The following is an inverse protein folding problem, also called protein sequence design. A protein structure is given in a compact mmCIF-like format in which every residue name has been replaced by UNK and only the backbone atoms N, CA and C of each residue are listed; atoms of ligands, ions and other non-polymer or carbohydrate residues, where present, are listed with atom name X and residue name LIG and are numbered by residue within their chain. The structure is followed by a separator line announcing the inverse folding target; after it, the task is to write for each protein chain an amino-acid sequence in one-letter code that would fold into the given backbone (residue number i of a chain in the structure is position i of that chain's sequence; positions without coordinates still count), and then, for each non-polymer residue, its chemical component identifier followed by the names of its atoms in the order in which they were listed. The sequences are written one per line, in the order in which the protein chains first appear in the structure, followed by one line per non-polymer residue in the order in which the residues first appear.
data_IF_664989787159
#
_entry.id   IF_664989787159
#
_cell.length_a   1.000
_cell.length_b   1.000
_cell.length_c   1.000
_cell.angle_alpha   90.00
_cell.angle_beta   90.00
_cell.angle_gamma   90.00
#
_symmetry.space_group_name_H-M   'P 1'
#
loop_
_entity.id
_entity.type
_entity.pdbx_description
1 polymer ?
#
# COMPACT_ATOMS: atom_id res chain seq x y z
N UNK A 1 -26.84 -9.46 2.98
CA UNK A 1 -26.69 -8.62 1.97
C UNK A 1 -26.08 -9.26 0.53
N UNK A 2 -25.72 -8.85 -0.26
CA UNK A 2 -25.28 -9.13 -1.69
C UNK A 2 -24.15 -8.52 -1.18
N UNK A 3 -23.17 -9.06 -2.30
CA UNK A 3 -21.78 -8.37 -1.86
C UNK A 3 -21.41 -7.44 -3.25
N UNK A 4 -22.73 -6.92 -4.21
CA UNK A 4 -22.86 -6.12 -5.03
C UNK A 4 -23.60 -4.80 -4.31
N UNK A 5 -24.63 -4.98 -2.90
CA UNK A 5 -24.64 -3.63 -2.37
C UNK A 5 -24.17 -3.82 -1.29
N UNK A 6 -22.74 -5.00 -0.27
CA UNK A 6 -22.03 -3.96 0.25
C UNK A 6 -20.96 -3.08 -0.19
N UNK A 7 -20.65 -4.10 -1.60
CA UNK A 7 -19.67 -3.06 -2.35
C UNK A 7 -20.24 -1.42 -2.74
N UNK A 8 -21.75 -1.38 -2.95
CA UNK A 8 -22.40 0.09 -3.36
C UNK A 8 -22.42 0.62 -2.17
N UNK A 9 -22.24 0.37 -0.66
CA UNK A 9 -22.35 1.58 0.15
C UNK A 9 -20.91 1.99 0.52
N UNK A 10 -20.01 0.52 0.28
CA UNK A 10 -18.72 1.35 0.38
C UNK A 10 -18.06 2.15 -0.14
N UNK A 11 -18.62 1.91 -1.83
CA UNK A 11 -18.28 3.60 -2.42
C UNK A 11 -18.79 4.23 -2.40
N UNK A 12 -20.23 4.42 -1.46
CA UNK A 12 -20.72 5.90 -1.30
C UNK A 12 -20.28 6.25 -0.08
N UNK A 13 -19.39 5.72 0.87
CA UNK A 13 -18.62 6.43 1.71
C UNK A 13 -17.00 7.07 1.09
N UNK A 14 -16.99 6.20 0.20
CA UNK A 14 -16.25 6.79 -0.26
C UNK A 14 -16.10 7.97 -1.09
N UNK A 15 -16.86 7.75 -1.83
CA UNK A 15 -17.36 9.41 -2.56
C UNK A 15 -17.71 10.70 -1.06
N UNK A 16 -18.07 10.00 -0.18
CA UNK A 16 -18.67 11.25 0.97
C UNK A 16 -17.19 10.90 1.49
N UNK A 17 -15.84 10.78 0.89
CA UNK A 17 -14.78 11.07 1.49
C UNK A 17 -14.72 11.04 3.14
N UNK A 18 -15.37 9.57 3.67
CA UNK A 18 -15.42 9.08 4.90
C UNK A 18 -14.33 8.31 4.91
N UNK A 19 -14.31 7.11 3.68
CA UNK A 19 -12.68 6.73 3.66
C UNK A 19 -11.99 7.46 2.79
N UNK A 20 -10.74 7.30 3.70
CA UNK A 20 -9.31 7.74 2.99
C UNK A 20 -8.27 6.70 2.88
N UNK A 21 -7.13 6.90 2.32
CA UNK A 21 -6.23 6.45 2.14
C UNK A 21 -6.25 5.49 0.75
N UNK A 22 -4.53 5.25 -0.27
CA UNK A 22 -4.55 4.89 -1.21
C UNK A 22 -5.55 3.55 -1.56
N UNK A 23 -5.05 2.85 -0.37
CA UNK A 23 -5.04 1.17 -0.60
C UNK A 23 -6.69 0.84 -0.03
N UNK A 24 -7.97 1.88 0.29
CA UNK A 24 -8.95 1.69 0.56
C UNK A 24 -9.59 2.42 -0.60
N UNK A 25 -9.04 2.58 -1.67
CA UNK A 25 -9.83 3.26 -2.91
C UNK A 25 -10.83 2.18 -3.62
N UNK A 26 -12.18 2.46 -3.97
CA UNK A 26 -12.38 0.87 -4.80
C UNK A 26 -11.83 1.10 -5.76
N UNK A 27 -11.18 1.91 -6.30
CA UNK A 27 -10.47 1.52 -8.01
C UNK A 27 -8.99 1.05 -7.71
N UNK A 28 -9.02 1.36 -6.90
CA UNK A 28 -7.38 0.33 -6.05
C UNK A 28 -7.99 -0.97 -5.82
N UNK A 29 -8.96 -1.53 -5.49
CA UNK A 29 -9.12 -2.82 -4.78
C UNK A 29 -9.97 -3.57 -6.03
N UNK A 30 -10.46 -2.80 -7.03
CA UNK A 30 -10.87 -3.54 -8.45
C UNK A 30 -9.40 -3.88 -9.22
N UNK A 31 -8.71 -2.71 -9.14
CA UNK A 31 -7.32 -2.92 -10.00
C UNK A 31 -6.62 -4.56 -9.12
N UNK A 32 -6.48 -4.85 -8.37
CA UNK A 32 -6.47 -5.77 -7.62
C UNK A 32 -6.28 -7.13 -7.59
N UNK A 33 -7.42 -7.05 -8.01
CA UNK A 33 -8.54 -8.22 -8.67
C UNK A 33 -9.80 -8.56 -8.10
N UNK A 34 -10.12 -9.74 -7.80
CA UNK A 34 -11.67 -10.36 -6.76
C UNK A 34 -11.40 -9.71 -5.43
N UNK A 35 -12.44 -8.59 -5.07
CA UNK A 35 -12.52 -8.11 -3.57
C UNK A 35 -14.27 -8.41 -3.23
N UNK A 36 -14.34 -7.96 -1.82
CA UNK A 36 -15.23 -7.74 -0.97
C UNK A 36 -14.80 -6.64 0.02
N UNK A 37 -15.93 -6.60 0.90
CA UNK A 37 -15.89 -5.98 2.06
C UNK A 37 -17.42 -6.53 3.12
N UNK A 38 -17.03 -6.44 4.52
CA UNK A 38 -17.72 -6.66 5.17
C UNK A 38 -18.04 -5.30 6.15
N UNK A 39 -19.45 -5.31 5.97
CA UNK A 39 -20.10 -3.62 6.68
C UNK A 39 -21.10 -4.10 7.99
N UNK A 40 -20.69 -3.38 8.88
CA UNK A 40 -21.50 -3.20 10.24
C UNK A 40 -22.49 -2.37 9.72
N UNK A 41 -23.53 -2.49 10.33
CA UNK A 41 -24.88 -1.81 10.38
C UNK A 41 -25.42 -1.64 11.57
N UNK A 42 -25.98 -0.32 12.08
CA UNK A 42 -26.43 0.03 13.53
C UNK A 42 -27.47 0.63 13.19
N UNK A 43 -28.60 0.47 13.65
CA UNK A 43 -30.22 1.36 13.50
C UNK A 43 -30.12 1.61 12.36
N UNK A 44 -30.26 0.97 11.12
CA UNK A 44 -29.66 1.19 9.18
C UNK A 44 -29.34 2.28 8.59
N UNK A 45 -27.86 2.50 9.69
CA UNK A 45 -26.92 3.18 9.41
C UNK A 45 -25.55 2.50 8.84
N UNK A 46 -24.62 2.50 7.98
CA UNK A 46 -23.31 1.65 8.13
C UNK A 46 -22.36 2.67 9.05
N UNK A 47 -21.71 1.90 10.12
CA UNK A 47 -21.10 2.15 10.97
C UNK A 47 -19.71 1.66 10.95
N UNK A 48 -19.65 0.99 9.83
CA UNK A 48 -18.08 -0.04 9.89
C UNK A 48 -17.85 -0.26 8.56
N UNK A 49 -16.90 -0.44 7.94
CA UNK A 49 -16.73 -1.25 6.69
C UNK A 49 -14.93 -1.71 6.73
N UNK A 50 -14.85 -3.00 6.20
CA UNK A 50 -13.31 -3.80 5.95
C UNK A 50 -13.59 -4.57 4.83
N UNK A 51 -12.82 -3.55 3.72
CA UNK A 51 -12.11 -4.30 2.67
C UNK A 51 -11.50 -5.40 2.85
N UNK A 52 -11.27 -6.61 1.82
CA UNK A 52 -10.51 -7.53 1.80
C UNK A 52 -10.70 -8.25 0.26
N UNK A 53 -9.58 -8.41 -0.09
CA UNK A 53 -9.36 -9.75 -1.36
C UNK A 53 -9.88 -10.98 -1.28
N UNK A 54 -10.30 -11.29 -2.10
CA UNK A 54 -11.07 -12.87 -2.28
C UNK A 54 -10.48 -13.49 -3.09
N UNK A 55 -10.46 -15.31 -2.20
CA UNK A 55 -9.64 -15.70 -3.39
C UNK A 55 -10.44 -17.58 -3.15
N UNK A 56 -9.86 -18.57 -3.46
CA UNK A 56 -10.07 -19.56 -3.58
C UNK A 56 -8.33 -20.49 -3.81
N UNK A 57 -8.18 -21.55 -3.21
CA UNK A 57 -6.70 -22.38 -3.32
C UNK A 57 -6.95 -23.49 -2.81
N UNK A 58 -6.84 -24.31 -3.49
CA UNK A 58 -7.27 -26.27 -3.07
C UNK A 58 -8.48 -25.70 -2.78
N UNK A 59 -9.36 -25.18 -3.25
CA UNK A 59 -11.30 -25.57 -2.77
C UNK A 59 -11.70 -24.71 -1.76
N UNK A 60 -10.49 -24.41 -1.09
CA UNK A 60 -10.68 -23.38 0.65
C UNK A 60 -10.87 -22.46 -0.24
N UNK A 61 -11.82 -21.50 0.47
CA UNK A 61 -11.76 -19.95 0.59
C UNK A 61 -11.10 -19.11 1.04
N UNK A 62 -10.72 -18.12 0.68
CA UNK A 62 -9.46 -17.16 1.45
C UNK A 62 -10.18 -16.18 1.41
N UNK A 63 -9.52 -15.18 2.92
CA UNK A 63 -9.65 -13.65 2.98
C UNK A 63 -8.45 -13.50 3.07
N UNK A 64 -7.87 -12.47 2.30
CA UNK A 64 -6.50 -12.02 2.06
C UNK A 64 -6.46 -10.84 1.63
N UNK A 65 -5.07 -10.24 2.02
CA UNK A 65 -4.73 -8.85 1.17
C UNK A 65 -5.03 -8.59 -0.36
N UNK A 66 -5.26 -7.46 -0.90
CA UNK A 66 -5.33 -7.39 -2.35
C UNK A 66 -3.63 -7.09 -2.37
N UNK A 67 -3.90 -7.25 -3.71
CA UNK A 67 -2.08 -7.69 -4.31
C UNK A 67 -1.59 -6.19 -4.62
N UNK A 68 -0.14 -5.90 -3.71
CA UNK A 68 0.70 -4.86 -3.31
C UNK A 68 -0.14 -3.85 -2.74
N UNK A 69 -0.85 -4.56 -1.66
CA UNK A 69 -1.35 -3.86 -0.68
C UNK A 69 -0.32 -3.32 0.48
N UNK A 70 -0.24 -2.57 1.01
CA UNK A 70 1.06 -2.66 2.26
C UNK A 70 0.01 -2.91 3.52
N UNK A 71 -1.19 -2.07 3.68
CA UNK A 71 -2.19 -2.28 4.91
C UNK A 71 -3.63 -2.11 4.70
N UNK A 72 -4.33 -2.28 5.22
CA UNK A 72 -5.73 -1.97 4.56
C UNK A 72 -5.91 -1.15 6.16
N UNK A 73 -6.74 -0.22 6.36
CA UNK A 73 -7.84 0.37 7.69
C UNK A 73 -9.00 -0.75 7.54
N UNK A 74 -9.51 -0.71 9.07
CA UNK A 74 -10.96 -0.71 9.49
C UNK A 74 -11.45 1.01 9.50
N UNK A 75 -12.80 1.09 8.60
CA UNK A 75 -12.84 2.48 8.59
C UNK A 75 -14.31 1.70 9.84
N UNK A 76 -14.19 2.71 11.08
CA UNK A 76 -15.47 2.79 11.82
C UNK A 76 -15.54 4.40 12.09
N UNK A 77 -17.48 4.84 12.06
CA UNK A 77 -17.88 5.78 12.25
C UNK A 77 -17.51 6.31 13.99
N UNK A 78 -16.82 6.94 14.10
CA UNK A 78 -16.24 7.47 15.29
C UNK A 78 -17.40 9.03 15.42
N UNK A 79 -18.05 9.06 16.23
CA UNK A 79 -18.63 10.41 16.65
C UNK A 79 -17.46 11.25 17.85
N UNK A 80 -17.54 12.51 16.85
CA UNK A 80 -16.22 13.70 17.45
C UNK A 80 -16.24 13.86 18.81
N UNK A 81 -17.65 13.69 19.82
CA UNK A 81 -17.42 13.99 21.11
C UNK A 81 -17.53 12.94 21.81
N UNK A 82 -17.23 11.52 21.16
CA UNK A 82 -17.37 10.14 22.19
C UNK A 82 -16.33 10.48 22.97
N UNK A 83 -16.28 9.89 24.66
CA UNK A 83 -15.29 9.30 25.32
C UNK A 83 -14.66 8.61 24.80
N UNK A 84 -13.56 8.14 25.17
CA UNK A 84 -12.46 6.82 24.96
C UNK A 84 -13.09 5.78 25.50
N UNK A 85 -13.47 5.61 26.81
CA UNK A 85 -14.07 4.78 27.21
C UNK A 85 -15.27 4.06 26.75
N UNK A 86 -16.32 4.92 26.08
CA UNK A 86 -17.67 4.87 25.44
C UNK A 86 -17.00 4.09 23.95
N UNK A 87 -15.70 4.75 23.29
CA UNK A 87 -15.32 4.59 22.49
C UNK A 87 -14.84 3.11 22.30
N UNK A 88 -14.11 2.63 23.12
CA UNK A 88 -13.62 1.12 23.51
C UNK A 88 -14.74 0.31 23.21
N UNK A 89 -15.49 0.61 23.97
CA UNK A 89 -17.11 -0.51 23.64
C UNK A 89 -17.58 -0.28 22.18
N UNK A 90 -17.83 0.79 21.88
CA UNK A 90 -18.48 1.05 20.26
C UNK A 90 -17.66 0.48 19.60
N UNK A 91 -16.49 0.36 19.57
CA UNK A 91 -15.41 0.00 18.28
C UNK A 91 -15.45 -1.34 18.49
N UNK A 92 -15.29 -2.21 19.54
CA UNK A 92 -15.27 -3.90 20.11
C UNK A 92 -16.63 -4.32 19.68
N UNK A 93 -17.98 -3.51 19.44
CA UNK A 93 -19.01 -4.20 18.87
C UNK A 93 -19.17 -3.79 17.48
N UNK A 94 -18.25 -2.64 16.82
CA UNK A 94 -18.20 -3.02 15.48
C UNK A 94 -17.39 -3.51 15.02
N UNK A 95 -15.95 -3.83 15.28
CA UNK A 95 -15.41 -5.03 15.39
C UNK A 95 -16.20 -6.59 14.46
N UNK A 96 -16.79 -6.34 16.27
CA UNK A 96 -17.61 -7.93 15.96
C UNK A 96 -18.36 -8.07 15.21
N UNK A 97 -19.43 -7.03 14.80
CA UNK A 97 -20.41 -6.98 13.49
C UNK A 97 -19.38 -7.26 11.97
N UNK A 98 -18.39 -6.63 12.23
CA UNK A 98 -17.65 -6.51 10.74
C UNK A 98 -17.14 -8.50 10.57
N UNK A 99 -16.77 -8.66 11.54
CA UNK A 99 -16.63 -10.12 11.49
C UNK A 99 -17.52 -11.21 11.29
N UNK A 100 -18.58 -11.15 11.89
CA UNK A 100 -19.81 -12.07 11.38
C UNK A 100 -20.76 -11.50 10.47
N UNK A 101 -20.07 -10.11 9.76
CA UNK A 101 -20.64 -10.26 8.09
C UNK A 101 -19.50 -11.08 7.31
N UNK A 102 -18.21 -11.21 7.57
CA UNK A 102 -17.62 -12.03 6.75
C UNK A 102 -18.07 -13.62 5.86
N UNK A 103 -17.95 -13.45 4.97
CA UNK A 103 -18.07 -14.85 3.97
C UNK A 103 -17.13 -16.01 4.91
N UNK A 104 -17.78 -16.80 4.58
CA UNK A 104 -17.26 -18.27 5.55
C UNK A 104 -16.13 -18.32 4.81
N UNK A 105 -15.01 -18.70 4.91
CA UNK A 105 -13.63 -18.71 4.89
C UNK A 105 -12.87 -20.18 5.34
N UNK A 106 -11.41 -20.55 4.81
CA UNK A 106 -11.30 -21.29 5.88
C UNK A 106 -9.54 -20.88 5.70
N UNK A 107 -9.42 -19.63 5.37
CA UNK A 107 -7.87 -19.18 5.47
C UNK A 107 -8.10 -17.17 5.59
N UNK A 108 -7.84 -16.48 6.59
CA UNK A 108 -7.92 -15.63 7.22
C UNK A 108 -6.65 -15.01 6.91
N UNK A 109 -6.44 -14.01 6.31
CA UNK A 109 -4.42 -13.13 6.47
C UNK A 109 -4.80 -11.91 5.88
N UNK A 110 -4.52 -10.73 7.12
CA UNK A 110 -5.14 -9.43 6.17
C UNK A 110 -3.49 -8.25 7.23
N UNK A 111 -3.40 -7.69 6.95
CA UNK A 111 -2.32 -6.59 7.60
C UNK A 111 -3.20 -5.04 7.78
N UNK A 112 -3.46 -4.79 8.95
CA UNK A 112 -4.19 -3.63 9.31
C UNK A 112 -3.13 -2.33 9.48
N UNK A 113 -3.12 -1.49 9.54
CA UNK A 113 -2.40 -0.14 10.27
C UNK A 113 -2.84 -0.05 11.56
N UNK A 114 -1.60 0.08 12.41
CA UNK A 114 -1.45 -0.02 13.86
C UNK A 114 -2.35 0.73 14.38
N UNK A 115 -2.93 1.94 14.02
CA UNK A 115 -3.65 3.39 14.90
C UNK A 115 -5.43 2.98 13.79
N UNK A 116 -5.60 1.77 13.33
CA UNK A 116 -7.06 1.79 12.60
C UNK A 116 -7.49 1.15 13.57
N UNK A 117 -7.72 0.62 15.04
CA UNK A 117 -8.22 0.41 15.80
C UNK A 117 -7.25 0.34 16.79
N UNK A 118 -7.94 0.09 17.88
CA UNK A 118 -7.25 0.16 19.59
C UNK A 118 -8.02 -1.19 20.25
N UNK A 119 -8.50 -1.76 19.97
CA UNK A 119 -8.52 -3.31 20.36
C UNK A 119 -8.86 -4.38 19.60
N UNK A 120 -8.44 -5.16 19.58
CA UNK A 120 -8.26 -6.53 18.71
C UNK A 120 -8.91 -7.74 19.49
N UNK A 121 -9.20 -7.38 21.01
CA UNK A 121 -9.96 -8.48 21.39
C UNK A 121 -11.18 -9.29 20.64
N UNK A 122 -11.91 -8.49 20.00
CA UNK A 122 -12.80 -9.19 19.45
C UNK A 122 -12.23 -10.45 18.25
N UNK A 123 -11.47 -10.48 17.59
CA UNK A 123 -10.79 -10.97 16.74
C UNK A 123 -10.03 -12.04 17.41
N UNK A 124 -9.36 -11.90 18.65
CA UNK A 124 -9.34 -12.83 19.38
C UNK A 124 -10.16 -13.64 20.46
N UNK A 125 -11.04 -13.60 20.69
CA UNK A 125 -12.48 -14.45 21.01
C UNK A 125 -12.91 -15.00 19.47
N UNK A 126 -12.78 -14.34 18.54
CA UNK A 126 -13.06 -15.18 17.62
C UNK A 126 -12.20 -16.11 16.91
N UNK A 127 -11.03 -16.55 17.30
CA UNK A 127 -9.98 -17.37 17.34
C UNK A 127 -9.20 -16.89 16.44
N UNK A 128 -9.02 -15.85 16.07
CA UNK A 128 -7.86 -15.35 15.23
C UNK A 128 -6.23 -15.07 15.55
N UNK A 129 -5.45 -15.46 15.16
CA UNK A 129 -3.91 -14.88 15.77
C UNK A 129 -3.57 -13.69 14.88
N UNK A 130 -3.00 -12.95 15.84
CA UNK A 130 -1.68 -11.70 15.42
C UNK A 130 -0.75 -12.08 15.18
N UNK A 131 -0.10 -11.32 14.82
CA UNK A 131 1.21 -10.84 14.25
C UNK A 131 1.53 -9.44 13.88
N UNK A 132 2.89 -9.51 13.87
CA UNK A 132 3.51 -7.81 13.69
C UNK A 132 4.30 -7.58 13.17
N UNK A 133 4.33 -6.61 12.03
CA UNK A 133 5.45 -6.20 10.88
C UNK A 133 5.52 -4.61 11.05
N UNK A 134 6.73 -4.36 10.97
CA UNK A 134 7.22 -3.58 11.24
C UNK A 134 7.91 -2.60 9.76
N UNK A 135 7.39 -1.37 9.40
CA UNK A 135 8.01 -0.76 7.95
C UNK A 135 8.80 0.13 8.51
N UNK A 136 9.31 1.18 7.56
CA UNK A 136 9.93 2.19 7.87
C UNK A 136 9.34 3.22 7.37
N UNK A 137 9.78 4.44 8.21
CA UNK A 137 8.49 5.91 7.87
C UNK A 137 9.15 7.33 8.54
N UNK A 138 9.25 7.97 7.15
CA UNK A 138 9.90 9.17 7.25
C UNK A 138 8.66 10.40 7.32
N UNK A 139 8.49 10.67 8.83
CA UNK A 139 7.74 12.07 8.85
C UNK A 139 8.78 13.56 8.58
N UNK A 140 7.83 14.18 7.93
CA UNK A 140 7.76 15.96 7.72
C UNK A 140 9.06 16.03 7.48
N UNK A 141 9.91 15.14 6.36
CA UNK A 141 11.51 16.18 6.05
C UNK A 141 11.50 16.77 4.77
N UNK A 142 12.00 18.29 4.51
CA UNK A 142 12.48 19.07 3.17
C UNK A 142 13.77 17.98 3.10
N UNK A 143 14.13 18.15 2.25
CA UNK A 143 15.01 18.29 1.10
C UNK A 143 16.91 18.30 2.16
N UNK A 144 16.84 19.61 2.64
CA UNK A 144 17.55 19.91 3.48
C UNK A 144 18.23 19.24 4.59
N UNK A 145 16.65 19.10 5.31
CA UNK A 145 17.09 18.36 6.67
C UNK A 145 17.18 16.82 6.46
N UNK A 146 16.69 15.95 5.44
CA UNK A 146 16.52 14.50 4.86
C UNK A 146 18.59 14.63 4.59
N UNK A 147 18.88 15.40 3.77
CA UNK A 147 20.45 15.62 3.40
C UNK A 147 21.15 15.35 5.16
N UNK A 148 20.72 16.31 6.11
CA UNK A 148 21.79 16.63 7.21
C UNK A 148 21.86 15.08 7.28
N UNK A 149 20.76 14.57 7.79
CA UNK A 149 20.77 13.37 8.65
C UNK A 149 21.28 12.02 8.04
N UNK A 150 21.52 12.35 6.24
CA UNK A 150 22.23 10.88 5.86
C UNK A 150 23.45 10.81 6.02
N UNK A 151 24.45 10.04 6.42
CA UNK A 151 26.06 9.61 6.54
C UNK A 151 26.35 9.66 5.25
N UNK A 152 28.09 10.31 6.19
CA UNK A 152 28.95 11.04 4.62
C UNK A 152 28.93 9.95 4.00
N UNK A 153 28.97 8.66 3.89
CA UNK A 153 28.95 7.40 3.07
C UNK A 153 27.89 7.68 1.66
N UNK A 154 26.99 7.50 2.82
CA UNK A 154 25.60 7.34 2.08
C UNK A 154 25.40 8.76 0.69
N UNK A 155 25.73 10.07 1.68
CA UNK A 155 26.46 11.16 0.68
C UNK A 155 27.18 11.05 -0.60
N UNK A 156 28.58 10.27 -0.50
CA UNK A 156 29.20 10.00 -1.55
C UNK A 156 28.95 9.13 -2.33
N UNK A 157 28.31 7.96 -2.03
CA UNK A 157 26.93 7.10 -3.35
C UNK A 157 26.15 7.82 -3.68
N UNK A 158 25.35 8.37 -3.38
CA UNK A 158 24.29 9.59 -4.52
C UNK A 158 25.35 10.08 -4.97
N UNK A 159 26.08 11.05 -4.83
CA UNK A 159 26.89 12.05 -5.61
C UNK A 159 27.44 11.12 -6.86
N UNK A 160 28.16 10.14 -6.33
CA UNK A 160 28.79 9.30 -7.56
C UNK A 160 27.87 8.49 -8.34
N UNK A 161 26.62 8.09 -7.72
CA UNK A 161 25.51 7.97 -8.60
C UNK A 161 24.62 8.59 -9.63
N UNK A 162 25.00 9.75 -8.70
CA UNK A 162 24.52 10.94 -9.77
C UNK A 162 25.14 11.18 -10.95
N UNK A 163 26.51 11.34 -11.06
CA UNK A 163 27.54 11.52 -11.77
C UNK A 163 27.27 10.29 -13.13
N UNK A 164 27.00 8.95 -12.70
CA UNK A 164 27.01 8.02 -13.63
C UNK A 164 25.32 8.04 -14.46
N UNK A 165 24.28 7.93 -13.51
CA UNK A 165 23.05 7.83 -14.24
C UNK A 165 21.73 9.14 -14.18
N UNK A 166 21.60 8.76 -15.04
CA UNK A 166 20.13 9.74 -15.26
C UNK A 166 18.87 9.30 -15.24
N UNK A 167 18.01 10.10 -14.13
CA UNK A 167 16.57 9.79 -13.78
C UNK A 167 15.73 9.93 -14.87
N UNK A 168 14.92 9.58 -15.07
CA UNK A 168 13.54 9.45 -15.62
C UNK A 168 12.20 8.66 -14.96
N UNK A 169 11.21 9.80 -15.49
CA UNK A 169 10.13 9.99 -14.79
C UNK A 169 8.93 8.76 -15.42
N UNK A 170 9.52 8.41 -16.71
CA UNK A 170 8.67 7.27 -17.27
C UNK A 170 9.13 5.93 -17.53
N UNK A 171 8.72 4.79 -17.26
CA UNK A 171 9.32 3.77 -17.52
C UNK A 171 7.84 2.62 -18.00
N UNK A 172 8.42 2.29 -19.18
CA UNK A 172 7.60 1.13 -19.83
C UNK A 172 6.90 0.35 -18.75
N UNK A 173 5.47 -0.28 -18.62
CA UNK A 173 4.82 -1.53 -17.73
C UNK A 173 5.36 -2.47 -17.57
N UNK A 174 5.78 -3.08 -19.09
CA UNK A 174 6.77 -4.60 -19.34
C UNK A 174 8.01 -4.50 -18.77
N UNK A 175 8.66 -3.20 -19.40
CA UNK A 175 10.39 -3.52 -18.81
C UNK A 175 10.25 -3.42 -17.39
N UNK A 176 9.50 -2.21 -16.56
CA UNK A 176 9.31 -2.50 -14.92
C UNK A 176 9.20 -3.30 -14.73
N UNK A 177 7.87 -4.50 -15.40
CA UNK A 177 7.80 -5.58 -14.40
C UNK A 177 8.86 -6.31 -14.50
N UNK A 178 9.49 -7.02 -15.64
CA UNK A 178 10.50 -7.42 -16.22
C UNK A 178 11.99 -7.28 -14.99
N UNK A 179 11.70 -5.65 -14.44
CA UNK A 179 13.59 -5.39 -13.57
C UNK A 179 13.19 -5.93 -12.24
N UNK A 180 11.41 -5.80 -11.56
CA UNK A 180 11.29 -6.46 -10.43
C UNK A 180 11.33 -7.84 -10.67
N UNK A 181 10.90 -8.70 -11.47
CA UNK A 181 10.99 -10.27 -11.44
C UNK A 181 12.55 -10.70 -11.62
N UNK A 182 13.32 -10.04 -11.72
CA UNK A 182 14.88 -10.24 -11.77
C UNK A 182 14.90 -10.13 -9.73
N UNK A 183 14.77 -9.17 -9.53
CA UNK A 183 14.91 -9.10 -8.24
C UNK A 183 14.25 -10.43 -7.55
N UNK A 184 13.24 -11.08 -7.76
CA UNK A 184 12.38 -11.59 -7.00
C UNK A 184 13.21 -13.50 -7.34
N UNK A 185 13.76 -13.48 -8.49
CA UNK A 185 14.41 -14.56 -9.04
C UNK A 185 15.69 -14.64 -8.22
N UNK A 186 16.23 -13.39 -7.86
CA UNK A 186 17.59 -13.43 -7.13
C UNK A 186 17.52 -14.12 -5.74
N UNK A 187 16.41 -13.78 -5.11
CA UNK A 187 16.09 -14.35 -3.87
C UNK A 187 15.09 -15.82 -4.23
N UNK A 188 15.21 -16.56 -5.36
CA UNK A 188 14.75 -17.70 -5.41
C UNK A 188 13.58 -18.10 -5.46
N UNK A 189 12.41 -16.37 -5.30
CA UNK A 189 11.30 -16.54 -5.54
C UNK A 189 10.52 -16.23 -6.60
N UNK A 190 9.61 -16.69 -6.81
CA UNK A 190 8.84 -16.43 -7.75
C UNK A 190 7.71 -15.08 -7.51
N UNK A 191 7.55 -14.34 -8.67
CA UNK A 191 6.69 -12.95 -8.65
C UNK A 191 5.02 -13.64 -8.28
N UNK A 192 5.11 -12.98 -7.18
CA UNK A 192 3.30 -13.55 -6.55
C UNK A 192 2.24 -12.61 -7.51
N UNK A 193 2.69 -12.17 -8.45
CA UNK A 193 1.56 -11.73 -9.24
C UNK A 193 1.84 -11.55 -10.79
N UNK A 194 0.75 -11.96 -11.75
CA UNK A 194 0.92 -11.76 -13.28
C UNK A 194 1.19 -10.09 -13.40
N UNK A 195 1.62 -9.79 -14.45
CA UNK A 195 2.28 -8.77 -15.51
C UNK A 195 0.90 -8.56 -15.60
N UNK A 196 -0.06 -8.84 -16.05
CA UNK A 196 -1.89 -8.40 -16.04
C UNK A 196 -1.93 -7.97 -15.31
N UNK A 197 -2.49 -8.72 -13.63
CA UNK A 197 -2.64 -7.44 -12.58
C UNK A 197 -1.76 -6.71 -12.21
N UNK A 198 -0.34 -6.77 -13.06
CA UNK A 198 0.14 -5.64 -12.17
C UNK A 198 0.55 -4.34 -13.17
N UNK A 199 -0.03 -4.42 -14.84
CA UNK A 199 -0.88 -3.53 -16.00
C UNK A 199 -2.06 -3.05 -15.63
N UNK A 200 -3.08 -3.65 -14.68
CA UNK A 200 -4.44 -3.30 -14.39
C UNK A 200 -3.83 -2.12 -12.81
N UNK A 201 -3.37 -2.60 -12.28
CA UNK A 201 -2.66 -1.38 -11.35
C UNK A 201 -2.09 -0.24 -11.86
N UNK A 202 -1.13 -0.27 -12.15
CA UNK A 202 -0.57 0.30 -12.70
C UNK A 202 -1.54 1.78 -13.81
N UNK A 203 -2.28 1.00 -14.74
CA UNK A 203 -2.79 1.73 -15.63
C UNK A 203 -4.36 2.83 -14.30
N UNK A 204 -4.29 1.85 -13.22
CA UNK A 204 -5.24 2.41 -12.40
C UNK A 204 -4.86 3.94 -11.75
N UNK A 205 -3.73 3.84 -11.37
CA UNK A 205 -2.75 4.35 -10.88
C UNK A 205 -2.53 5.75 -11.70
N UNK A 206 -2.05 5.49 -13.14
CA UNK A 206 -2.28 6.29 -14.14
C UNK A 206 -3.58 7.50 -14.01
N UNK A 207 -4.54 6.23 -14.45
CA UNK A 207 -5.80 7.25 -14.32
C UNK A 207 -5.77 8.00 -12.85
N UNK A 208 -5.81 7.44 -11.98
CA UNK A 208 -6.01 8.53 -10.99
C UNK A 208 -4.66 9.89 -10.20
N UNK A 209 -3.65 9.38 -11.24
CA UNK A 209 -2.51 10.58 -10.88
C UNK A 209 -1.90 10.06 -8.92
N UNK A 210 -1.88 8.68 -8.83
CA UNK A 210 -1.79 8.01 -7.68
C UNK A 210 -0.35 7.57 -7.27
N UNK A 211 0.62 7.85 -8.67
CA UNK A 211 2.30 7.56 -8.33
C UNK A 211 2.85 7.42 -9.61
N UNK A 212 3.78 7.24 -9.62
CA UNK A 212 5.11 7.12 -11.07
C UNK A 212 5.82 6.07 -10.69
N UNK A 213 6.04 6.41 -11.85
CA UNK A 213 7.54 4.85 -12.29
C UNK A 213 9.11 5.81 -12.66
N UNK A 214 9.81 5.42 -12.02
CA UNK A 214 10.80 6.18 -11.73
C UNK A 214 12.13 5.13 -12.13
N UNK A 215 12.99 5.19 -13.38
CA UNK A 215 13.86 4.50 -13.99
C UNK A 215 15.37 5.21 -13.72
N UNK A 216 16.74 4.32 -13.75
CA UNK A 216 17.93 4.74 -13.54
C UNK A 216 18.81 3.96 -14.88
N UNK A 217 18.80 5.07 -15.22
CA UNK A 217 19.42 4.64 -16.80
C UNK A 217 21.24 5.10 -16.73
N UNK A 218 21.96 4.25 -17.37
CA UNK A 218 23.32 4.43 -17.41
C UNK A 218 24.00 5.63 -18.81
N UNK A 219 25.24 6.17 -18.82
CA UNK A 219 25.23 6.99 -19.96
C UNK A 219 25.21 6.03 -21.33
N UNK A 220 24.43 4.94 -21.23
CA UNK A 220 24.46 4.55 -22.60
C UNK A 220 23.25 4.27 -23.41
N UNK A 221 22.11 4.68 -21.96
CA UNK A 221 20.82 4.92 -22.28
C UNK A 221 20.06 3.10 -21.72
N UNK A 222 20.92 2.44 -21.19
CA UNK A 222 20.34 1.34 -20.45
C UNK A 222 20.12 1.70 -19.30
N UNK A 223 18.61 0.60 -19.13
CA UNK A 223 17.85 0.48 -17.30
C UNK A 223 18.94 0.04 -16.85
N UNK A 224 19.04 0.22 -15.46
CA UNK A 224 19.65 -0.42 -14.36
C UNK A 224 18.88 -0.74 -12.96
N UNK A 225 18.14 0.38 -12.63
CA UNK A 225 17.45 0.47 -11.60
C UNK A 225 15.95 0.73 -11.87
N UNK A 226 14.72 0.16 -11.30
CA UNK A 226 13.31 0.78 -11.31
C UNK A 226 12.83 1.05 -9.73
N UNK A 227 11.77 2.02 -9.63
CA UNK A 227 11.47 2.09 -8.45
C UNK A 227 9.47 2.84 -8.73
N UNK A 228 8.65 2.17 -8.26
CA UNK A 228 7.48 2.78 -8.20
C UNK A 228 7.10 3.50 -6.82
N UNK A 229 6.81 4.64 -6.80
CA UNK A 229 6.68 5.51 -5.77
C UNK A 229 4.94 5.81 -6.30
N UNK A 230 3.63 5.71 -5.44
CA UNK A 230 2.70 5.57 -4.95
C UNK A 230 2.24 6.67 -4.02
N UNK A 231 1.37 7.61 -4.25
CA UNK A 231 0.72 8.45 -3.10
C UNK A 231 -0.99 8.67 -3.18
N UNK A 232 -1.19 9.12 -1.58
CA UNK A 232 -2.36 10.20 -1.44
C UNK A 232 -2.24 11.04 -0.96
N UNK A 233 -2.90 11.97 -0.28
CA UNK A 233 -2.96 13.00 0.02
C UNK A 233 -2.20 13.54 1.13
N UNK A 234 -1.68 12.32 2.18
CA UNK A 234 -1.56 12.59 3.59
C UNK A 234 0.28 11.46 3.29
N UNK A 235 0.32 10.44 2.50
CA UNK A 235 1.12 9.27 2.30
C UNK A 235 1.92 9.34 1.37
N UNK A 236 3.47 9.05 1.15
CA UNK A 236 3.58 8.22 0.03
C UNK A 236 4.38 7.15 0.32
N UNK A 237 4.29 5.75 -0.76
CA UNK A 237 4.66 4.57 -0.45
C UNK A 237 5.73 3.89 -1.29
N UNK A 238 6.63 3.52 -1.42
CA UNK A 238 8.15 3.30 -1.78
C UNK A 238 7.56 1.78 -2.20
N UNK A 239 6.51 1.95 -3.54
CA UNK A 239 6.05 -0.07 -3.56
C UNK A 239 6.73 -1.18 -3.77
N UNK A 240 7.39 -0.73 -4.92
CA UNK A 240 8.12 -1.52 -5.57
C UNK A 240 9.80 -0.68 -5.94
N UNK A 241 10.50 -1.95 -6.00
CA UNK A 241 11.78 -1.54 -6.49
C UNK A 241 12.77 -3.00 -7.28
N UNK A 242 13.35 -2.25 -8.17
CA UNK A 242 14.44 -3.79 -8.74
C UNK A 242 15.60 -3.13 -9.34
N UNK A 243 16.41 -3.77 -9.52
CA UNK A 243 17.74 -3.49 -10.33
C UNK A 243 18.50 -4.67 -10.84
N UNK A 244 19.53 -4.07 -11.61
CA UNK A 244 20.11 -4.89 -12.42
C UNK A 244 21.35 -5.07 -11.38
N UNK A 245 22.48 -6.33 -11.79
CA UNK A 245 23.83 -6.11 -11.19
C UNK A 245 24.64 -5.15 -11.04
N UNK A 246 24.50 -3.98 -12.51
CA UNK A 246 25.27 -3.05 -12.55
C UNK A 246 24.24 -1.66 -11.32
N UNK A 247 23.24 -1.43 -11.76
CA UNK A 247 22.24 -0.30 -10.72
C UNK A 247 22.95 -0.71 -9.27
N UNK A 248 23.15 -2.06 -8.92
CA UNK A 248 23.37 -1.87 -7.33
C UNK A 248 24.95 -1.75 -6.92
N UNK A 249 25.60 -2.02 -8.53
CA UNK A 249 27.35 -1.72 -7.80
C UNK A 249 27.25 -0.09 -8.04
N UNK A 250 26.50 0.82 -8.65
CA UNK A 250 26.73 2.18 -9.21
C UNK A 250 25.68 2.62 -8.04
N UNK A 251 25.04 2.60 -7.20
CA UNK A 251 23.91 3.00 -5.69
C UNK A 251 22.97 3.52 -6.78
N UNK A 252 22.32 2.82 -7.82
CA UNK A 252 21.03 3.32 -9.01
C UNK A 252 19.89 3.35 -7.37
N UNK A 253 19.69 2.20 -6.73
CA UNK A 253 18.31 1.92 -5.86
C UNK A 253 18.78 3.22 -5.07
N UNK A 254 19.41 3.51 -4.77
CA UNK A 254 19.75 4.38 -3.73
C UNK A 254 19.31 6.07 -4.17
N UNK A 255 19.70 6.27 -5.45
CA UNK A 255 19.77 7.37 -6.10
C UNK A 255 17.91 7.47 -6.67
N UNK A 256 17.48 6.91 -6.85
CA UNK A 256 15.79 6.73 -7.10
C UNK A 256 15.22 6.87 -5.91
N UNK A 257 15.05 5.93 -4.87
CA UNK A 257 15.31 6.35 -3.23
C UNK A 257 15.04 7.79 -3.06
N UNK A 258 15.93 8.33 -3.46
CA UNK A 258 16.35 9.93 -3.06
C UNK A 258 15.52 10.85 -3.84
N UNK A 259 15.23 10.76 -5.20
CA UNK A 259 14.71 10.85 -5.77
C UNK A 259 12.90 10.87 -5.44
N UNK A 260 12.69 9.92 -5.15
CA UNK A 260 11.34 9.68 -4.81
C UNK A 260 10.41 10.30 -3.36
N UNK A 261 11.42 10.33 -2.30
CA UNK A 261 11.44 10.94 -1.20
C UNK A 261 11.56 12.61 -1.91
N UNK A 262 12.36 13.09 -2.80
CA UNK A 262 12.23 14.58 -3.27
C UNK A 262 10.36 14.78 -3.71
N UNK A 263 10.44 13.63 -4.24
CA UNK A 263 9.22 13.91 -5.46
C UNK A 263 7.54 13.86 -3.89
N UNK A 264 7.72 13.00 -3.36
CA UNK A 264 6.91 12.85 -1.86
C UNK A 264 6.65 14.23 -0.93
N UNK A 265 7.77 15.01 -0.82
CA UNK A 265 7.64 15.73 0.55
C UNK A 265 7.83 17.11 -0.36
N UNK A 266 8.50 17.03 -1.76
CA UNK A 266 8.76 18.77 -2.57
C UNK A 266 7.36 18.71 -3.30
N UNK A 267 7.38 18.07 -4.31
CA UNK A 267 6.08 17.96 -5.22
C UNK A 267 4.67 17.55 -4.99
N UNK A 268 4.79 16.25 -4.06
CA UNK A 268 3.39 15.68 -3.47
C UNK A 268 3.01 16.65 -1.98
N UNK A 269 4.19 16.94 -1.02
CA UNK A 269 3.77 17.89 0.01
C UNK A 269 3.05 16.69 0.68
N UNK A 270 3.20 15.72 0.94
CA UNK A 270 2.93 14.30 1.82
C UNK A 270 3.25 14.79 3.19
N UNK A 271 2.86 13.91 4.13
CA UNK A 271 3.64 14.08 5.83
C UNK A 271 4.21 13.03 5.70
N UNK A 272 4.21 12.04 5.05
CA UNK A 272 4.48 10.74 5.70
C UNK A 272 5.29 9.73 3.93
N UNK A 273 6.19 8.95 4.49
CA UNK A 273 6.93 8.51 2.81
C UNK A 273 7.05 7.20 4.24
N UNK A 274 6.48 6.15 3.13
CA UNK A 274 6.97 5.10 4.07
C UNK A 274 7.04 3.92 3.02
N UNK A 275 8.50 2.73 3.44
CA UNK A 275 9.08 2.32 2.87
C UNK A 275 8.92 0.64 2.34
#
# INVERSE_FOLDING_TARGET
MTSEQRKAMYHELCDQGKIKGLFMQPWWLEACGPWDVAIAIRNQQVVGAMPFATGRRWGISRITMPVLTHHLRLWMDKPPDISDHKWLTREKQMIWLLIDDLPAHGFFSMVFEADSFNNWLPFHWKGFKQEMRYTFVIDHADSATLDQQINRNLKRNIKEASGDLIIKKEVDAKVFFEMCKNTYKRQRMDMPYSFEVFSKIDSAVTAHHAGIKLGAYDQQGRLTAVSYLLWDHDRAYYLLAGDDDAGRQHGASILLCREALRIAFEEKQVKTFDF
#
